data_IF_352799399616
#
_entry.id   IF_352799399616
#
_cell.length_a   1.000
_cell.length_b   1.000
_cell.length_c   1.000
_cell.angle_alpha   90.00
_cell.angle_beta   90.00
_cell.angle_gamma   90.00
#
_symmetry.space_group_name_H-M   'P 1'
#
loop_
_entity.id
_entity.type
_entity.pdbx_description
1 polymer ?
#
# COMPACT_ATOMS: atom_id res chain seq x y z
N UNK A 1 -43.64 55.25 -24.35
CA UNK A 1 -42.72 54.19 -24.69
C UNK A 1 -41.68 54.21 -23.95
N UNK A 2 -41.58 53.90 -22.65
CA UNK A 2 -40.39 53.47 -21.75
C UNK A 2 -40.34 51.86 -21.36
N UNK A 3 -39.55 51.24 -22.33
CA UNK A 3 -39.09 49.60 -21.76
C UNK A 3 -38.48 48.99 -22.31
N UNK A 4 -37.14 49.82 -22.73
CA UNK A 4 -35.79 48.70 -23.27
C UNK A 4 -34.88 48.77 -21.94
N UNK A 5 -35.12 49.73 -20.91
CA UNK A 5 -33.87 49.81 -19.53
C UNK A 5 -34.70 49.07 -18.25
N UNK A 6 -35.69 48.62 -18.17
CA UNK A 6 -36.43 47.41 -17.14
C UNK A 6 -36.06 46.07 -17.64
N UNK A 7 -35.62 45.51 -19.03
CA UNK A 7 -35.52 44.70 -19.45
C UNK A 7 -33.87 44.11 -19.19
N UNK A 8 -33.14 44.86 -19.34
CA UNK A 8 -31.54 45.03 -19.17
C UNK A 8 -31.09 45.24 -17.73
N UNK A 9 -31.71 45.65 -17.06
CA UNK A 9 -31.75 45.47 -15.15
C UNK A 9 -32.24 44.43 -14.93
N UNK A 10 -33.62 43.64 -15.62
CA UNK A 10 -34.04 42.33 -14.87
C UNK A 10 -32.65 41.43 -15.56
N UNK A 11 -32.18 41.64 -16.76
CA UNK A 11 -31.24 40.38 -17.38
C UNK A 11 -30.50 40.55 -16.16
N UNK A 12 -29.35 41.10 -15.78
CA UNK A 12 -28.44 41.58 -15.26
C UNK A 12 -28.62 40.83 -13.55
N UNK A 13 -29.77 41.29 -12.57
CA UNK A 13 -30.35 40.89 -11.84
C UNK A 13 -30.47 39.30 -11.76
N UNK A 14 -31.24 38.89 -12.50
CA UNK A 14 -30.89 37.42 -13.01
C UNK A 14 -29.65 36.57 -13.07
N UNK A 15 -28.78 37.30 -14.19
CA UNK A 15 -27.64 37.13 -14.08
C UNK A 15 -26.82 36.77 -12.17
N UNK A 16 -27.30 37.41 -11.97
CA UNK A 16 -25.89 38.13 -10.03
C UNK A 16 -26.95 37.02 -9.21
N UNK A 17 -27.71 36.52 -9.75
CA UNK A 17 -29.12 35.61 -8.66
C UNK A 17 -28.72 34.23 -9.11
N UNK A 18 -28.44 33.97 -10.66
CA UNK A 18 -27.82 32.82 -10.74
C UNK A 18 -26.42 32.70 -10.59
N UNK A 19 -25.17 33.24 -10.86
CA UNK A 19 -24.09 33.31 -9.94
C UNK A 19 -23.88 33.22 -9.15
N UNK A 20 -24.87 33.99 -7.64
CA UNK A 20 -25.01 33.79 -6.12
C UNK A 20 -25.52 32.16 -6.11
N UNK A 21 -26.50 32.02 -7.03
CA UNK A 21 -27.02 30.09 -6.73
C UNK A 21 -25.63 29.18 -6.48
N UNK A 22 -25.03 29.68 -7.92
CA UNK A 22 -23.89 28.63 -8.14
C UNK A 22 -22.78 28.89 -7.18
N UNK A 23 -22.84 29.95 -6.94
CA UNK A 23 -21.17 30.11 -6.00
C UNK A 23 -21.95 29.55 -4.28
N UNK A 24 -23.42 29.94 -4.12
CA UNK A 24 -23.67 28.90 -2.59
C UNK A 24 -23.85 26.85 -3.19
N UNK A 25 -24.26 27.11 -4.20
CA UNK A 25 -24.51 25.64 -4.56
C UNK A 25 -22.84 24.80 -4.38
N UNK A 26 -22.08 25.52 -4.84
CA UNK A 26 -20.60 25.18 -5.09
C UNK A 26 -20.07 24.93 -4.08
N UNK A 27 -20.17 26.24 -2.93
CA UNK A 27 -20.05 26.10 -1.46
C UNK A 27 -20.25 24.95 -0.72
N UNK A 28 -21.84 24.89 -0.80
CA UNK A 28 -22.52 23.46 -0.25
C UNK A 28 -22.01 22.16 -0.66
N UNK A 29 -21.17 22.14 -1.83
CA UNK A 29 -20.80 21.01 -2.49
C UNK A 29 -19.60 20.82 -1.80
N UNK A 30 -18.86 22.15 -1.92
CA UNK A 30 -17.61 21.60 -1.20
C UNK A 30 -17.73 21.47 0.43
N UNK A 31 -18.39 22.09 1.14
CA UNK A 31 -18.77 21.59 2.42
C UNK A 31 -18.96 20.43 2.71
N UNK A 32 -20.22 19.40 1.55
CA UNK A 32 -20.19 18.31 1.66
C UNK A 32 -18.98 17.35 1.65
N UNK A 33 -18.63 17.53 0.84
CA UNK A 33 -17.11 16.90 0.59
C UNK A 33 -16.03 17.15 1.58
N UNK A 34 -15.81 18.56 2.06
CA UNK A 34 -15.21 18.17 3.84
C UNK A 34 -15.72 17.46 5.03
N UNK A 35 -17.42 17.62 5.09
CA UNK A 35 -17.55 16.96 5.85
C UNK A 35 -17.84 15.47 5.83
N UNK A 36 -18.09 15.09 4.70
CA UNK A 36 -17.54 13.85 4.40
C UNK A 36 -16.55 13.33 4.39
N UNK A 37 -15.44 13.44 3.80
CA UNK A 37 -14.09 13.01 3.94
C UNK A 37 -13.96 13.26 5.98
N UNK A 38 -14.15 14.61 6.36
CA UNK A 38 -14.05 13.88 7.96
C UNK A 38 -14.69 13.00 8.59
N UNK A 39 -15.49 12.83 8.31
CA UNK A 39 -16.64 11.66 8.54
C UNK A 39 -15.62 10.21 8.06
N UNK A 40 -15.52 10.30 6.90
CA UNK A 40 -15.09 8.82 6.54
C UNK A 40 -13.32 8.94 7.47
N UNK A 41 -12.66 9.86 7.45
CA UNK A 41 -11.33 9.81 7.85
C UNK A 41 -11.52 9.26 9.07
N UNK A 42 -12.58 9.83 9.96
CA UNK A 42 -12.66 9.58 11.68
C UNK A 42 -13.34 8.22 11.36
N UNK A 43 -13.87 7.46 10.98
CA UNK A 43 -14.80 5.74 11.08
C UNK A 43 -13.52 4.97 10.50
N UNK A 44 -12.42 5.61 9.48
CA UNK A 44 -11.35 4.54 9.18
C UNK A 44 -10.05 4.37 9.94
N UNK A 45 -9.96 6.09 10.32
CA UNK A 45 -9.07 5.75 11.86
C UNK A 45 -9.76 4.86 13.25
N UNK A 46 -10.73 5.63 13.61
CA UNK A 46 -11.60 4.79 14.48
C UNK A 46 -11.29 2.97 14.25
N UNK A 47 -11.24 2.56 12.57
CA UNK A 47 -11.40 1.05 11.99
C UNK A 47 -10.21 0.38 12.88
N UNK A 48 -9.05 1.12 11.69
CA UNK A 48 -7.94 1.13 12.33
C UNK A 48 -7.38 1.26 13.46
N UNK A 49 -7.66 2.03 14.53
CA UNK A 49 -7.24 1.77 15.90
C UNK A 49 -8.43 0.72 16.88
N UNK A 50 -9.30 0.61 15.93
CA UNK A 50 -10.29 -1.09 16.88
C UNK A 50 -9.62 -2.12 16.49
N UNK A 51 -8.70 -2.01 15.22
CA UNK A 51 -8.02 -3.15 14.85
C UNK A 51 -7.09 -3.39 15.55
N UNK A 52 -5.76 -2.72 16.10
CA UNK A 52 -4.87 -2.89 16.95
C UNK A 52 -5.13 -2.81 18.06
N UNK A 53 -5.89 -2.06 18.75
CA UNK A 53 -6.58 -2.44 20.16
C UNK A 53 -6.32 -4.09 20.30
N UNK A 54 -7.74 -4.78 19.36
CA UNK A 54 -8.10 -5.84 19.11
C UNK A 54 -7.44 -6.71 19.12
N UNK A 55 -6.30 -6.88 18.14
CA UNK A 55 -5.26 -7.42 17.77
C UNK A 55 -3.96 -7.41 19.55
N UNK A 56 -4.19 -6.23 20.13
CA UNK A 56 -3.24 -6.16 21.46
C UNK A 56 -3.96 -6.99 22.66
N UNK A 57 -4.90 -6.66 22.31
CA UNK A 57 -6.44 -7.48 23.17
C UNK A 57 -6.24 -9.19 23.29
N UNK A 58 -6.14 -9.57 21.75
CA UNK A 58 -5.45 -11.23 21.58
C UNK A 58 -4.69 -11.64 21.39
N UNK A 59 -3.76 -10.78 21.46
CA UNK A 59 -1.67 -10.92 22.11
C UNK A 59 -1.99 -11.14 23.15
N UNK A 60 -2.11 -10.13 24.17
CA UNK A 60 -2.16 -10.24 25.45
C UNK A 60 -2.95 -11.47 26.02
N UNK A 61 -4.25 -11.82 25.53
CA UNK A 61 -4.68 -12.64 25.88
C UNK A 61 -4.31 -14.42 25.45
N UNK A 62 -2.89 -14.40 24.13
CA UNK A 62 -2.09 -15.76 23.79
C UNK A 62 -0.83 -15.60 24.91
N UNK A 63 -0.25 -14.23 25.43
CA UNK A 63 0.63 -14.37 25.97
C UNK A 63 -0.03 -14.28 28.18
N UNK A 64 -0.67 -14.37 28.14
CA UNK A 64 -1.30 -14.86 29.19
C UNK A 64 -1.91 -16.41 29.45
N UNK A 65 -2.34 -16.62 27.99
CA UNK A 65 -3.30 -17.81 28.61
C UNK A 65 -2.26 -18.89 27.67
N UNK A 66 -1.12 -18.64 27.81
CA UNK A 66 -0.42 -19.76 27.21
C UNK A 66 -0.17 -21.06 27.64
N UNK A 67 -0.97 -21.70 28.26
CA UNK A 67 -1.15 -22.90 28.49
C UNK A 67 -2.45 -23.58 28.21
N UNK A 68 -3.48 -23.27 27.08
CA UNK A 68 -4.53 -23.96 26.71
C UNK A 68 -4.75 -23.71 25.22
N UNK A 69 -3.76 -23.19 24.71
CA UNK A 69 -3.85 -22.57 23.09
C UNK A 69 -2.26 -23.08 22.90
N UNK A 70 -2.28 -24.28 21.65
CA UNK A 70 -1.24 -24.29 20.90
C UNK A 70 -2.03 -24.02 19.84
N UNK A 71 -1.76 -22.91 19.03
CA UNK A 71 -2.28 -22.27 18.22
C UNK A 71 -1.71 -23.53 16.76
N UNK A 72 -2.68 -24.19 15.74
CA UNK A 72 -2.12 -24.84 14.46
C UNK A 72 -0.81 -24.07 13.94
N UNK A 73 0.52 -24.97 14.00
CA UNK A 73 1.25 -24.02 13.40
C UNK A 73 1.04 -23.84 11.74
N UNK A 74 0.90 -22.36 11.59
CA UNK A 74 1.25 -21.76 10.05
C UNK A 74 2.04 -21.76 9.83
N UNK A 75 3.09 -22.08 10.38
CA UNK A 75 4.40 -22.46 9.99
C UNK A 75 4.91 -23.73 9.26
N UNK A 76 4.41 -24.51 9.02
CA UNK A 76 4.35 -25.89 8.01
C UNK A 76 3.98 -25.59 6.97
N UNK A 77 3.08 -24.43 6.15
CA UNK A 77 2.80 -24.43 4.77
C UNK A 77 3.53 -24.10 3.57
N UNK A 78 5.04 -23.37 4.13
CA UNK A 78 5.58 -22.56 3.25
C UNK A 78 7.12 -22.73 3.08
N UNK A 79 6.97 -23.68 4.36
CA UNK A 79 8.48 -24.29 4.15
C UNK A 79 8.93 -25.37 3.08
N UNK A 80 8.01 -25.80 2.52
CA UNK A 80 8.16 -26.76 1.28
C UNK A 80 8.03 -26.40 -0.13
N UNK A 81 9.72 -26.46 -0.18
CA UNK A 81 9.75 -26.03 -1.59
C UNK A 81 8.79 -26.06 -2.72
N UNK A 82 7.88 -25.60 -3.02
CA UNK A 82 7.17 -25.39 -4.12
C UNK A 82 7.55 -24.72 -5.08
N UNK A 83 7.75 -25.78 -6.17
CA UNK A 83 8.50 -25.17 -7.52
C UNK A 83 7.31 -25.36 -8.11
N UNK A 84 7.66 -24.17 -9.64
CA UNK A 84 7.01 -23.87 -10.12
C UNK A 84 5.99 -24.73 -11.23
N UNK A 85 6.61 -25.89 -11.21
CA UNK A 85 6.46 -27.69 -11.63
C UNK A 85 5.72 -28.15 -11.12
N UNK A 86 5.60 -27.55 -9.67
CA UNK A 86 4.38 -28.47 -9.13
C UNK A 86 2.67 -27.67 -8.99
N UNK A 87 3.10 -26.48 -9.29
CA UNK A 87 1.51 -25.48 -9.36
C UNK A 87 1.07 -26.25 -11.19
N UNK A 88 1.55 -26.49 -11.76
CA UNK A 88 1.86 -27.30 -12.91
C UNK A 88 0.19 -28.54 -12.77
N UNK A 89 1.20 -29.17 -12.03
CA UNK A 89 0.84 -31.20 -11.52
C UNK A 89 -0.05 -30.84 -11.37
N UNK A 90 -0.40 -29.77 -10.00
CA UNK A 90 -1.69 -29.68 -8.85
C UNK A 90 -2.66 -29.01 -8.92
N UNK A 91 -2.31 -27.91 -10.66
CA UNK A 91 -3.61 -27.46 -10.92
C UNK A 91 -3.68 -27.02 -12.39
N UNK A 92 -5.10 -28.02 -13.17
CA UNK A 92 -5.25 -27.93 -14.18
C UNK A 92 -6.15 -26.77 -14.66
N UNK A 93 -5.82 -26.23 -15.91
CA UNK A 93 -6.18 -24.97 -16.76
C UNK A 93 -7.39 -25.61 -17.68
N UNK A 94 -8.91 -25.43 -17.35
CA UNK A 94 -9.70 -26.02 -18.72
C UNK A 94 -9.43 -25.17 -19.44
N UNK A 95 -9.55 -26.05 -20.63
CA UNK A 95 -9.83 -25.59 -22.22
C UNK A 95 -10.61 -24.65 -22.13
N UNK A 96 -11.57 -24.55 -21.66
CA UNK A 96 -13.01 -23.30 -21.60
C UNK A 96 -11.56 -22.05 -21.21
N UNK A 97 -10.81 -22.20 -20.56
CA UNK A 97 -9.86 -21.20 -20.07
C UNK A 97 -9.28 -20.76 -21.32
N UNK A 98 -10.16 -19.04 -21.81
CA UNK A 98 -9.85 -18.11 -22.84
C UNK A 98 -8.82 -17.00 -22.27
N UNK A 99 -7.88 -16.72 -21.08
CA UNK A 99 -7.52 -15.71 -20.56
C UNK A 99 -5.89 -16.07 -20.37
N UNK A 100 -5.33 -15.06 -20.16
CA UNK A 100 -3.74 -14.99 -20.09
C UNK A 100 -3.26 -16.05 -19.69
N UNK A 101 -2.26 -16.73 -20.70
CA UNK A 101 -1.61 -18.08 -20.17
C UNK A 101 0.02 -17.28 -20.07
N UNK A 102 0.78 -17.52 -18.73
CA UNK A 102 1.67 -17.11 -18.56
C UNK A 102 2.69 -17.86 -18.56
N UNK A 103 4.07 -17.69 -18.71
CA UNK A 103 5.13 -18.18 -19.29
C UNK A 103 6.04 -16.89 -18.36
N UNK A 104 7.06 -18.26 -17.81
CA UNK A 104 8.38 -17.09 -17.13
C UNK A 104 9.52 -17.40 -17.92
N UNK A 105 10.25 -16.41 -18.27
CA UNK A 105 10.21 -15.31 -17.65
C UNK A 105 9.12 -14.46 -18.51
N UNK A 106 8.74 -13.26 -17.68
CA UNK A 106 7.51 -12.78 -18.24
C UNK A 106 8.19 -12.06 -19.29
N UNK A 107 7.25 -11.39 -20.15
CA UNK A 107 7.53 -10.12 -21.51
C UNK A 107 6.63 -8.97 -21.52
N UNK A 108 7.26 -8.36 -21.97
CA UNK A 108 5.82 -7.00 -22.35
C UNK A 108 4.39 -7.56 -22.90
N UNK A 109 4.48 -8.40 -23.82
CA UNK A 109 3.13 -8.97 -24.49
C UNK A 109 2.72 -9.26 -23.37
N UNK A 110 2.89 -10.24 -22.35
CA UNK A 110 2.15 -10.76 -21.14
C UNK A 110 1.25 -9.72 -20.29
N UNK A 111 2.51 -8.30 -19.95
CA UNK A 111 1.81 -7.77 -19.20
C UNK A 111 0.67 -6.70 -19.84
N UNK A 112 0.58 -6.41 -21.02
CA UNK A 112 -0.28 -5.89 -22.05
C UNK A 112 -1.52 -6.76 -22.41
N UNK A 113 -0.92 -8.14 -22.16
CA UNK A 113 -2.28 -9.10 -22.21
C UNK A 113 -3.15 -9.42 -20.94
N UNK A 114 -2.48 -9.13 -19.81
CA UNK A 114 -2.80 -8.71 -18.32
C UNK A 114 -3.50 -7.50 -18.84
N UNK A 115 -3.17 -6.61 -19.17
CA UNK A 115 -3.62 -4.95 -19.18
C UNK A 115 -4.94 -5.49 -19.83
N UNK A 116 -5.33 -5.62 -21.20
CA UNK A 116 -6.29 -5.64 -21.82
C UNK A 116 -7.63 -6.85 -20.84
N UNK A 117 -7.13 -7.83 -20.59
CA UNK A 117 -7.61 -8.78 -20.11
C UNK A 117 -8.75 -7.95 -18.31
N UNK A 118 -7.85 -7.38 -17.63
CA UNK A 118 -8.31 -6.85 -16.97
C UNK A 118 -9.41 -5.46 -17.26
N UNK A 119 -9.04 -5.04 -18.38
CA UNK A 119 -9.85 -4.19 -18.93
C UNK A 119 -10.91 -4.71 -19.04
N UNK A 120 -11.27 -6.34 -19.66
CA UNK A 120 -12.20 -6.76 -20.43
C UNK A 120 -12.94 -7.41 -18.70
N UNK A 121 -12.59 -7.49 -17.68
CA UNK A 121 -13.38 -7.68 -16.53
C UNK A 121 -12.91 -9.51 -16.54
N UNK A 122 -11.89 -9.74 -17.35
CA UNK A 122 -11.49 -10.91 -17.48
C UNK A 122 -9.91 -11.59 -16.35
N UNK A 123 -11.05 -12.65 -15.48
CA UNK A 123 -9.73 -12.79 -14.40
C UNK A 123 -8.48 -13.68 -14.54
N UNK A 124 -7.83 -13.50 -14.03
CA UNK A 124 -6.41 -14.43 -14.29
C UNK A 124 -6.81 -15.70 -13.58
N UNK A 125 -6.44 -17.21 -14.33
CA UNK A 125 -6.16 -18.77 -13.91
C UNK A 125 -5.39 -18.39 -12.53
N UNK A 126 -6.53 -19.19 -11.41
CA UNK A 126 -4.89 -19.29 -9.99
C UNK A 126 -4.16 -19.68 -10.25
N UNK A 127 -3.33 -20.47 -11.42
CA UNK A 127 -2.68 -21.27 -11.37
C UNK A 127 -1.47 -19.81 -12.04
N UNK A 128 -1.22 -19.39 -12.28
CA UNK A 128 -0.88 -18.32 -13.38
C UNK A 128 -0.49 -17.15 -12.20
N UNK A 129 -1.26 -17.12 -11.31
CA UNK A 129 -1.32 -16.09 -10.37
C UNK A 129 -0.78 -16.54 -8.94
N UNK A 130 -1.06 -18.12 -8.88
CA UNK A 130 0.56 -18.71 -7.85
C UNK A 130 1.89 -18.48 -8.36
N UNK A 131 1.65 -19.26 -9.77
CA UNK A 131 2.82 -18.90 -10.49
C UNK A 131 3.90 -17.94 -10.15
N UNK A 132 3.03 -16.53 -10.60
CA UNK A 132 3.31 -15.33 -10.40
C UNK A 132 4.21 -14.16 -9.20
N UNK A 133 3.32 -15.01 -8.32
CA UNK A 133 3.60 -14.67 -6.75
C UNK A 133 4.57 -15.40 -6.25
N UNK A 134 4.73 -16.71 -6.74
CA UNK A 134 6.57 -17.50 -6.16
C UNK A 134 7.52 -16.84 -6.88
N UNK A 135 7.36 -16.29 -8.09
CA UNK A 135 8.27 -15.52 -8.68
C UNK A 135 8.85 -14.53 -8.17
N UNK A 136 7.97 -13.23 -8.12
CA UNK A 136 7.63 -12.16 -7.12
C UNK A 136 8.17 -12.44 -6.08
N UNK A 137 8.15 -13.51 -4.97
CA UNK A 137 8.70 -13.68 -4.00
C UNK A 137 10.35 -13.80 -3.85
N UNK A 138 10.81 -14.61 -5.13
CA UNK A 138 12.23 -14.83 -5.20
C UNK A 138 12.93 -13.51 -5.60
N UNK A 139 11.95 -12.89 -6.58
CA UNK A 139 13.27 -11.43 -6.44
C UNK A 139 12.82 -10.10 -5.72
N UNK A 140 11.60 -10.53 -4.77
CA UNK A 140 11.83 -9.42 -3.65
C UNK A 140 12.60 -9.66 -2.48
N UNK A 141 13.04 -11.09 -2.41
CA UNK A 141 14.07 -11.75 -1.21
C UNK A 141 15.18 -11.37 -1.49
N UNK A 142 15.75 -11.05 -2.79
CA UNK A 142 16.90 -10.75 -3.22
C UNK A 142 17.16 -8.99 -2.98
N UNK A 143 15.83 -8.64 -3.01
CA UNK A 143 15.89 -6.90 -2.42
C UNK A 143 16.29 -6.45 -1.40
N UNK A 144 17.54 -5.03 -0.81
CA UNK A 144 17.41 -4.76 0.18
C UNK A 144 16.22 -4.45 0.52
N UNK A 145 16.12 -3.62 2.25
CA UNK A 145 15.14 -3.00 2.84
C UNK A 145 15.04 -1.79 2.07
N UNK A 146 15.49 -1.30 2.00
CA UNK A 146 16.52 -0.17 1.10
C UNK A 146 16.96 -0.02 0.16
N UNK A 147 15.65 0.12 -0.79
CA UNK A 147 16.65 0.64 -2.58
C UNK A 147 16.59 1.74 -2.82
N UNK A 148 17.97 1.69 -3.63
CA UNK A 148 18.90 3.21 -4.20
C UNK A 148 18.14 3.36 -5.30
N UNK A 149 17.72 4.26 -6.29
CA UNK A 149 17.75 4.21 -7.20
C UNK A 149 18.56 5.79 -7.53
N UNK A 150 18.46 5.93 -8.63
CA UNK A 150 20.00 6.88 -9.56
C UNK A 150 19.09 7.58 -10.58
N UNK A 151 18.47 8.62 -10.87
CA UNK A 151 18.42 9.44 -12.15
C UNK A 151 19.54 9.77 -12.92
N UNK A 152 20.24 9.27 -13.13
CA UNK A 152 21.21 9.54 -13.82
C UNK A 152 20.96 8.70 -15.36
N UNK A 153 20.78 7.72 -15.79
CA UNK A 153 19.86 6.96 -16.55
C UNK A 153 18.36 7.11 -17.24
N UNK A 154 17.49 7.92 -16.19
CA UNK A 154 16.00 8.14 -16.48
C UNK A 154 16.31 9.91 -16.23
N UNK A 155 15.31 10.82 -17.34
CA UNK A 155 15.25 12.02 -17.49
C UNK A 155 14.09 11.73 -16.04
N UNK A 156 13.52 11.38 -15.97
CA UNK A 156 12.28 11.30 -14.98
C UNK A 156 12.08 9.96 -14.06
N UNK A 157 11.12 10.47 -12.77
CA UNK A 157 10.95 8.81 -12.26
C UNK A 157 9.48 9.46 -11.33
N UNK A 158 8.23 8.47 -11.76
CA UNK A 158 7.19 8.63 -11.29
C UNK A 158 6.86 7.93 -10.17
N UNK A 159 6.57 8.80 -9.19
CA UNK A 159 6.11 8.43 -7.48
C UNK A 159 4.41 8.32 -7.67
N UNK A 160 3.82 7.58 -7.10
CA UNK A 160 2.79 6.82 -6.81
C UNK A 160 2.40 6.42 -5.27
N UNK A 161 1.46 7.19 -5.31
CA UNK A 161 0.97 7.21 -3.41
C UNK A 161 -0.45 5.63 -4.07
N UNK A 162 -1.09 5.37 -2.74
CA UNK A 162 -1.83 4.73 -2.62
C UNK A 162 -2.77 4.45 -3.76
N UNK A 163 -3.32 2.94 -3.65
CA UNK A 163 -4.26 2.73 -4.99
C UNK A 163 -5.12 2.15 -4.25
N UNK A 164 -5.81 1.18 -3.55
CA UNK A 164 -6.03 0.79 -2.53
C UNK A 164 -7.75 0.33 -3.59
N UNK A 165 -7.33 -0.82 -4.35
CA UNK A 165 -8.04 -1.69 -5.44
C UNK A 165 -8.61 -0.78 -6.33
N UNK A 166 -8.09 0.21 -6.61
CA UNK A 166 -9.15 1.12 -7.70
C UNK A 166 -8.16 1.13 -8.90
N UNK A 167 -8.64 0.04 -9.82
CA UNK A 167 -7.42 0.13 -11.08
C UNK A 167 -8.07 1.16 -12.18
N UNK A 168 -8.73 1.85 -12.51
CA UNK A 168 -9.10 2.48 -12.99
C UNK A 168 -8.06 3.84 -12.91
N UNK A 169 -7.98 4.08 -11.68
CA UNK A 169 -6.65 5.24 -11.16
C UNK A 169 -5.53 4.48 -11.70
N UNK A 170 -5.28 3.37 -11.91
CA UNK A 170 -3.74 2.75 -12.00
C UNK A 170 -4.24 2.72 -13.73
N UNK A 171 -4.82 2.27 -14.24
CA UNK A 171 -4.68 2.14 -15.62
C UNK A 171 -4.64 3.75 -16.41
N UNK A 172 -5.55 5.09 -15.84
CA UNK A 172 -5.30 6.34 -15.76
C UNK A 172 -3.57 7.10 -15.36
N UNK A 173 -2.82 6.47 -14.72
CA UNK A 173 -1.65 6.41 -14.35
C UNK A 173 -0.61 6.41 -15.94
N UNK A 174 -0.68 5.18 -15.66
CA UNK A 174 -0.20 4.85 -17.46
C UNK A 174 -1.23 5.05 -18.65
N UNK A 175 -1.82 5.78 -18.31
CA UNK A 175 -2.53 6.21 -19.95
C UNK A 175 -1.70 7.97 -19.95
N UNK A 176 -1.91 8.41 -18.75
CA UNK A 176 -0.67 9.46 -18.60
C UNK A 176 0.71 10.00 -18.64
N UNK A 177 1.11 8.95 -17.86
CA UNK A 177 2.39 8.86 -17.86
C UNK A 177 2.91 7.68 -18.56
N UNK A 178 2.63 7.11 -19.56
CA UNK A 178 3.14 5.57 -20.04
C UNK A 178 3.22 4.68 -19.89
N UNK A 179 3.49 3.31 -19.81
CA UNK A 179 3.28 2.00 -19.13
C UNK A 179 5.24 2.01 -18.82
N UNK A 180 5.49 1.58 -17.25
CA UNK A 180 6.60 1.35 -16.97
C UNK A 180 7.72 0.70 -18.01
N UNK A 181 8.96 1.28 -17.83
CA UNK A 181 9.91 0.78 -19.17
C UNK A 181 11.69 1.06 -18.24
N UNK A 182 11.82 0.86 -18.92
CA UNK A 182 13.68 0.81 -18.65
C UNK A 182 13.38 2.51 -18.77
N UNK A 183 13.19 3.48 -19.88
CA UNK A 183 13.26 5.06 -19.79
C UNK A 183 12.13 5.63 -18.74
N UNK A 184 10.98 4.63 -18.37
CA UNK A 184 9.88 5.11 -17.45
C UNK A 184 9.88 4.56 -16.13
N UNK A 185 10.74 5.12 -15.33
CA UNK A 185 10.48 4.36 -13.96
C UNK A 185 9.71 4.61 -12.93
N UNK A 186 8.97 3.83 -11.93
CA UNK A 186 7.96 4.21 -11.29
C UNK A 186 8.37 3.45 -10.01
N UNK A 187 7.88 4.44 -9.25
CA UNK A 187 7.48 3.95 -7.51
C UNK A 187 6.24 3.52 -7.12
N UNK A 188 5.90 2.21 -6.91
CA UNK A 188 4.27 2.87 -6.09
C UNK A 188 4.71 2.76 -4.55
N UNK A 189 4.13 3.25 -3.52
CA UNK A 189 4.59 3.63 -2.06
C UNK A 189 3.41 3.21 -1.44
N UNK A 190 3.46 1.54 -1.26
CA UNK A 190 2.14 0.94 -0.65
C UNK A 190 1.32 1.05 -1.09
N UNK A 191 0.00 0.20 0.24
CA UNK A 191 -1.37 0.51 0.20
C UNK A 191 -1.83 0.02 -1.66
N UNK A 192 -1.47 -0.74 -1.81
CA UNK A 192 -1.72 -1.43 -3.44
C UNK A 192 -3.70 -2.06 -3.32
N UNK A 193 -3.95 -2.71 -2.09
CA UNK A 193 -5.30 -3.63 -1.89
C UNK A 193 -6.04 -2.71 -0.77
N UNK A 194 -7.13 -3.60 -0.65
CA UNK A 194 -7.81 -3.12 0.11
C UNK A 194 -8.85 -2.06 -0.23
N UNK A 195 -10.10 -2.13 0.35
CA UNK A 195 -10.99 -0.99 0.16
C UNK A 195 -11.96 -1.10 -0.98
N UNK A 196 -10.84 -0.92 -1.99
CA UNK A 196 -11.56 -0.97 -3.78
C UNK A 196 -11.84 -2.59 -4.16
N UNK A 197 -11.90 -2.79 -4.89
CA UNK A 197 -12.78 -4.23 -5.74
C UNK A 197 -11.55 -4.50 -6.84
N UNK A 198 -10.81 -4.18 -6.80
CA UNK A 198 -9.43 -4.83 -8.24
C UNK A 198 -8.95 -4.31 -7.84
N UNK A 199 -8.17 -5.04 -6.10
CA UNK A 199 -6.68 -5.48 -5.47
C UNK A 199 -5.57 -6.25 -6.39
N UNK A 200 -6.74 -7.66 -6.47
CA UNK A 200 -6.14 -8.66 -7.06
C UNK A 200 -5.08 -8.46 -8.85
N UNK A 201 -6.02 -7.61 -9.25
CA UNK A 201 -5.75 -6.72 -10.78
C UNK A 201 -4.50 -5.68 -10.96
N UNK A 202 -4.46 -5.22 -9.67
CA UNK A 202 -3.38 -3.87 -9.12
C UNK A 202 -2.38 -4.79 -9.37
N UNK A 203 -2.17 -5.56 -8.11
CA UNK A 203 -1.25 -6.83 -7.64
C UNK A 203 -0.48 -7.11 -8.93
N UNK A 204 -1.19 -7.99 -9.32
CA UNK A 204 -0.56 -9.19 -10.58
C UNK A 204 -0.56 -8.22 -11.79
N UNK A 205 -0.64 -6.64 -12.00
CA UNK A 205 -0.26 -5.82 -12.97
C UNK A 205 1.26 -5.40 -12.20
N UNK A 206 1.26 -4.68 -11.24
CA UNK A 206 2.53 -4.37 -10.58
C UNK A 206 3.49 -5.43 -10.54
N UNK A 207 2.74 -6.55 -9.99
CA UNK A 207 4.00 -7.82 -10.27
C UNK A 207 4.56 -8.19 -11.26
N UNK A 208 3.86 -7.77 -12.10
CA UNK A 208 4.32 -8.50 -13.52
C UNK A 208 5.50 -7.17 -14.12
N UNK A 209 5.13 -5.88 -14.04
CA UNK A 209 6.23 -5.08 -14.05
C UNK A 209 7.34 -5.18 -13.27
N UNK A 210 6.83 -5.51 -12.17
CA UNK A 210 8.61 -6.03 -11.27
C UNK A 210 9.30 -6.84 -12.06
N UNK A 211 8.91 -7.81 -12.62
CA UNK A 211 9.49 -8.79 -13.11
C UNK A 211 9.98 -9.20 -14.44
N UNK A 212 9.32 -8.01 -15.09
CA UNK A 212 10.21 -7.41 -16.53
C UNK A 212 11.20 -6.89 -16.58
N UNK A 213 10.53 -5.23 -15.01
CA UNK A 213 11.79 -4.38 -15.12
C UNK A 213 12.25 -4.09 -14.05
N UNK A 214 12.98 -5.18 -13.03
CA UNK A 214 13.04 -5.00 -11.55
C UNK A 214 14.14 -4.22 -11.31
N UNK A 215 14.67 -3.48 -11.99
CA UNK A 215 15.47 -2.26 -11.75
C UNK A 215 14.74 -1.19 -12.27
N UNK A 216 13.74 -0.88 -12.62
CA UNK A 216 12.93 0.30 -12.86
C UNK A 216 11.61 0.53 -12.65
N UNK A 217 10.74 -0.51 -11.88
CA UNK A 217 9.06 -0.39 -10.99
C UNK A 217 9.81 -0.98 -9.88
N UNK A 218 9.55 -0.10 -9.20
CA UNK A 218 9.75 -0.33 -7.34
C UNK A 218 8.52 -0.15 -6.73
N UNK A 219 8.26 -0.96 -5.47
CA UNK A 219 7.36 -1.36 -4.91
C UNK A 219 7.90 -0.91 -3.33
N UNK A 220 7.03 -0.07 -2.68
CA UNK A 220 7.41 0.14 -0.99
C UNK A 220 6.12 -0.69 -0.34
N UNK A 221 6.27 -1.37 0.64
CA UNK A 221 5.41 -1.88 1.85
C UNK A 221 4.88 -0.70 2.10
N UNK A 222 2.85 -0.86 2.05
CA UNK A 222 2.35 0.27 2.37
C UNK A 222 1.74 -0.68 4.10
N UNK A 223 0.69 -0.06 4.92
CA UNK A 223 0.32 -0.67 5.87
C UNK A 223 -0.81 -1.74 5.55
N UNK A 224 -1.38 -1.53 4.31
CA UNK A 224 -2.58 -2.38 3.91
C UNK A 224 -1.89 -3.62 3.21
N UNK A 225 -0.34 -3.83 2.98
CA UNK A 225 0.44 -4.87 2.96
C UNK A 225 -0.01 -6.16 4.15
N UNK A 226 -0.47 -6.32 4.49
CA UNK A 226 -0.78 -6.50 6.12
C UNK A 226 -1.72 -7.74 6.14
N UNK A 227 -1.87 -9.18 6.41
CA UNK A 227 -3.05 -9.77 6.79
C UNK A 227 -4.62 -9.32 7.55
N UNK A 228 -4.04 -8.75 8.44
CA UNK A 228 -4.67 -8.14 9.54
C UNK A 228 -5.91 -7.22 8.52
N UNK A 229 -4.86 -6.43 8.16
CA UNK A 229 -6.05 -5.23 7.57
C UNK A 229 -6.67 -5.56 6.29
N UNK A 230 -5.88 -6.81 5.57
CA UNK A 230 -6.98 -7.38 4.33
C UNK A 230 -7.67 -8.46 4.82
N UNK A 231 -7.72 -8.70 6.26
CA UNK A 231 -8.81 -9.48 6.65
C UNK A 231 -10.16 -8.50 6.65
N UNK A 232 -10.19 -6.97 7.74
CA UNK A 232 -11.17 -6.36 7.52
C UNK A 232 -11.31 -5.22 6.49
N UNK A 233 -10.70 -5.09 5.69
CA UNK A 233 -10.99 -3.87 4.69
C UNK A 233 -11.26 -4.67 3.16
N UNK A 234 -11.21 -6.09 3.17
CA UNK A 234 -12.12 -6.43 2.32
C UNK A 234 -10.74 -7.19 1.15
N UNK A 235 -9.53 -7.43 0.91
CA UNK A 235 -9.06 -7.98 0.17
C UNK A 235 -9.08 -9.81 0.39
N UNK A 236 -9.16 -9.69 1.74
CA UNK A 236 -9.35 -11.23 2.21
C UNK A 236 -10.79 -11.82 1.14
N UNK A 237 -11.50 -11.27 1.64
CA UNK A 237 -13.03 -11.60 1.08
C UNK A 237 -12.82 -11.26 -0.43
N UNK A 238 -11.99 -10.35 -1.30
CA UNK A 238 -12.28 -10.33 -2.80
C UNK A 238 -10.80 -11.88 -3.47
N UNK A 239 -10.36 -11.93 -2.47
CA UNK A 239 -9.89 -13.05 -3.04
C UNK A 239 -10.32 -14.55 -3.37
N UNK A 240 -10.83 -14.55 -1.34
CA UNK A 240 -11.61 -15.77 -1.28
C UNK A 240 -12.94 -16.20 -2.81
N UNK A 241 -13.29 -14.35 -2.97
CA UNK A 241 -14.85 -15.00 -3.72
C UNK A 241 -14.35 -15.29 -5.37
N UNK A 242 -12.64 -14.59 -5.87
CA UNK A 242 -12.40 -14.53 -7.18
C UNK A 242 -12.06 -16.26 -7.18
N UNK A 243 -11.51 -16.95 -6.29
CA UNK A 243 -10.24 -17.84 -6.60
C UNK A 243 -10.86 -19.03 -5.88
N UNK A 244 -12.23 -18.59 -4.88
CA UNK A 244 -12.60 -20.06 -4.57
C UNK A 244 -11.71 -21.11 -4.18
N UNK A 245 -11.58 -22.45 -4.53
CA UNK A 245 -10.76 -24.02 -3.68
C UNK A 245 -9.51 -23.17 -3.15
N UNK A 246 -8.95 -22.46 -4.19
CA UNK A 246 -7.13 -21.60 -4.35
C UNK A 246 -7.12 -20.35 -3.46
N UNK A 247 -8.27 -19.08 -2.68
CA UNK A 247 -8.22 -18.09 -2.19
C UNK A 247 -7.19 -18.72 -1.01
N UNK A 248 -7.46 -19.22 0.04
CA UNK A 248 -6.68 -19.58 0.97
C UNK A 248 -5.18 -20.02 0.46
N UNK A 249 -4.61 -20.67 -0.66
CA UNK A 249 -3.12 -20.55 -0.75
C UNK A 249 -3.14 -19.72 -1.31
N UNK A 250 -3.74 -18.32 -2.08
CA UNK A 250 -3.35 -17.59 -2.96
C UNK A 250 -3.23 -16.58 -1.32
N UNK A 251 -3.56 -16.34 -0.62
CA UNK A 251 -4.09 -15.55 0.53
C UNK A 251 -2.85 -15.90 1.39
N UNK A 252 -2.30 -16.79 1.49
CA UNK A 252 -1.37 -17.63 2.12
C UNK A 252 -0.07 -17.17 1.79
N UNK A 253 0.37 -16.75 0.62
CA UNK A 253 1.37 -16.92 -0.40
C UNK A 253 1.71 -15.74 -0.60
N UNK A 254 0.61 -14.60 -0.19
CA UNK A 254 0.55 -13.51 -0.27
C UNK A 254 1.25 -12.52 0.84
N UNK A 255 0.65 -13.39 1.90
CA UNK A 255 1.33 -12.81 3.21
C UNK A 255 2.70 -13.29 3.14
N UNK A 256 3.26 -14.06 2.70
CA UNK A 256 5.05 -14.16 2.54
C UNK A 256 5.23 -13.07 1.55
N UNK A 257 4.44 -13.02 0.60
CA UNK A 257 5.44 -11.61 -0.60
C UNK A 257 5.07 -10.51 0.00
N UNK A 258 4.37 -10.30 0.55
CA UNK A 258 3.68 -8.76 1.46
C UNK A 258 5.00 -8.54 2.58
N UNK A 259 5.64 -9.67 3.12
CA UNK A 259 6.51 -9.40 4.35
C UNK A 259 8.02 -9.09 3.60
N UNK A 260 8.32 -9.61 2.15
CA UNK A 260 9.44 -9.19 1.44
C UNK A 260 9.57 -8.26 1.00
N UNK A 261 8.57 -7.51 0.62
CA UNK A 261 8.35 -5.96 -0.19
C UNK A 261 9.30 -5.17 0.76
N UNK A 262 10.19 -3.94 0.21
CA UNK A 262 10.89 -2.88 0.40
C UNK A 262 10.51 -1.77 1.61
N UNK A 263 10.86 -1.70 2.46
CA UNK A 263 10.16 -0.59 3.26
C UNK A 263 10.56 0.42 2.92
N UNK A 264 11.70 1.34 1.99
CA UNK A 264 11.77 2.12 2.12
C UNK A 264 12.17 2.45 0.41
N UNK A 265 12.25 3.73 0.05
CA UNK A 265 13.63 4.11 -1.23
C UNK A 265 13.76 4.97 -1.08
N UNK A 266 14.87 5.55 -1.86
CA UNK A 266 16.27 6.65 -1.71
C UNK A 266 16.66 6.61 -3.19
N UNK A 267 16.02 8.02 -3.58
CA UNK A 267 16.53 8.55 -4.95
C UNK A 267 17.39 9.40 -4.62
N UNK A 268 18.77 9.36 -5.44
CA UNK A 268 19.40 9.82 -5.53
C UNK A 268 20.41 10.26 -4.41
N UNK A 269 20.32 9.84 -3.38
CA UNK A 269 20.75 9.94 -1.99
C UNK A 269 20.54 10.98 -1.26
N UNK A 270 18.96 11.88 -1.96
CA UNK A 270 18.53 12.83 -1.43
C UNK A 270 17.05 13.11 -1.29
N UNK A 271 16.57 11.84 -1.84
CA UNK A 271 14.89 12.03 -1.05
C UNK A 271 14.60 10.61 -0.66
N UNK A 272 14.04 10.82 0.18
CA UNK A 272 13.84 9.24 1.26
C UNK A 272 11.97 9.36 0.65
N UNK A 273 11.65 8.37 0.38
CA UNK A 273 10.57 7.60 0.34
C UNK A 273 10.02 6.55 0.93
N UNK A 274 8.85 6.77 1.72
CA UNK A 274 8.22 5.50 2.74
C UNK A 274 6.64 5.48 2.98
N UNK A 275 5.95 4.83 2.91
CA UNK A 275 4.24 4.97 3.27
C UNK A 275 3.86 5.48 3.77
N UNK A 276 4.31 4.92 5.41
CA UNK A 276 3.21 6.06 6.81
C UNK A 276 4.48 7.17 6.62
N UNK A 277 5.35 7.35 7.78
CA UNK A 277 6.23 8.37 8.41
C UNK A 277 7.58 8.42 8.71
N UNK A 278 7.93 8.66 10.02
CA UNK A 278 9.12 8.60 10.60
C UNK A 278 8.76 8.89 12.53
N UNK A 279 9.63 8.68 13.08
CA UNK A 279 9.61 9.55 14.56
C UNK A 279 11.25 9.93 14.76
N UNK A 280 10.96 10.06 15.82
CA UNK A 280 11.97 10.54 17.03
C UNK A 280 13.49 9.77 16.94
N UNK A 281 12.95 8.59 17.17
CA UNK A 281 13.88 7.14 16.78
C UNK A 281 14.14 6.66 15.84
N UNK A 282 13.75 6.79 14.18
CA UNK A 282 14.13 6.34 13.00
C UNK A 282 15.30 6.61 12.74
N UNK A 283 15.72 5.43 12.67
CA UNK A 283 17.15 5.37 12.03
C UNK A 283 17.36 4.00 10.92
N UNK A 284 17.96 4.75 9.82
CA UNK A 284 17.76 4.05 8.12
C UNK A 284 19.14 2.72 8.17
N UNK A 285 20.05 3.02 9.12
CA UNK A 285 21.25 2.23 9.03
C UNK A 285 20.52 0.89 9.79
N UNK A 286 19.82 1.17 11.23
CA UNK A 286 19.09 0.46 11.55
C UNK A 286 18.22 -0.55 10.66
N UNK A 287 17.03 0.67 9.99
CA UNK A 287 16.24 -0.01 8.62
C UNK A 287 16.97 -1.21 8.07
N UNK A 288 17.95 -0.37 7.30
CA UNK A 288 18.38 -1.13 6.59
C UNK A 288 19.30 -2.29 6.70
N UNK A 289 19.69 -3.60 8.19
CA UNK A 289 20.17 -4.11 8.40
C UNK A 289 18.92 -5.51 8.96
N UNK A 290 17.41 -4.49 9.18
CA UNK A 290 16.30 -5.26 9.49
C UNK A 290 16.41 -7.15 8.68
N UNK A 291 15.83 -7.59 9.67
CA UNK A 291 15.82 -9.28 8.75
C UNK A 291 13.79 -9.19 8.52
N UNK A 292 13.45 -8.20 7.47
CA UNK A 292 11.48 -7.65 7.19
C UNK A 292 10.97 -8.96 7.31
N UNK A 293 11.51 -10.48 6.77
CA UNK A 293 10.49 -11.42 6.80
C UNK A 293 10.31 -12.22 8.00
N UNK A 294 10.86 -11.28 9.19
CA UNK A 294 10.58 -12.32 10.68
C UNK A 294 9.34 -11.44 10.74
N UNK A 295 8.79 -10.28 10.40
CA UNK A 295 8.34 -9.22 11.13
C UNK A 295 7.28 -9.83 9.73
N UNK A 296 6.02 -10.56 9.97
CA UNK A 296 5.00 -10.99 9.00
C UNK A 296 3.61 -9.77 8.98
N UNK A 297 3.58 -10.00 10.69
CA UNK A 297 2.47 -9.15 10.52
C UNK A 297 2.90 -8.26 11.86
N UNK A 298 2.43 -7.15 11.68
CA UNK A 298 3.14 -5.73 12.43
C UNK A 298 2.23 -5.48 13.51
N UNK A 299 1.31 -5.97 13.87
CA UNK A 299 0.26 -5.10 14.47
C UNK A 299 0.08 -6.74 15.79
N UNK A 300 1.10 -7.91 15.59
CA UNK A 300 1.17 -8.82 16.59
C UNK A 300 2.21 -7.98 17.88
N UNK A 301 1.82 -7.19 18.06
CA UNK A 301 3.16 -6.86 19.71
C UNK A 301 2.70 -5.65 20.71
N UNK A 302 1.38 -6.05 21.63
CA UNK A 302 1.30 -4.77 22.39
C UNK A 302 1.73 -5.35 23.82
N UNK A 303 2.98 -4.37 23.73
CA UNK A 303 3.49 -4.38 25.28
C UNK A 303 3.43 -5.04 26.55
N UNK A 304 4.03 -6.38 25.37
CA UNK A 304 5.00 -7.49 26.27
C UNK A 304 6.23 -7.61 25.78
N UNK A 305 7.30 -7.45 26.50
CA UNK A 305 8.03 -7.71 26.88
C UNK A 305 9.38 -7.34 27.47
N UNK A 306 9.02 -7.32 28.90
CA UNK A 306 9.78 -6.29 29.74
C UNK A 306 10.99 -7.86 30.38
N UNK A 307 10.96 -9.08 29.84
CA UNK A 307 11.99 -9.70 30.39
C UNK A 307 12.41 -10.83 29.33
N UNK A 308 13.44 -10.68 28.47
CA UNK A 308 14.58 -10.96 28.00
C UNK A 308 15.49 -10.25 26.83
N UNK A 309 17.03 -10.31 27.46
CA UNK A 309 17.79 -9.33 26.57
C UNK A 309 18.21 -9.62 25.02
N UNK A 310 17.32 -10.79 24.79
CA UNK A 310 17.19 -10.97 23.06
C UNK A 310 15.63 -10.37 22.56
N UNK A 311 14.66 -9.56 23.55
CA UNK A 311 12.84 -9.07 22.94
C UNK A 311 13.64 -7.83 22.72
N UNK A 312 15.13 -6.80 23.23
CA UNK A 312 14.90 -5.52 23.08
C UNK A 312 15.14 -5.00 21.89
N UNK A 313 15.93 -6.09 21.17
CA UNK A 313 16.25 -5.97 19.88
C UNK A 313 15.45 -6.46 18.66
N UNK A 314 14.20 -7.12 18.77
CA UNK A 314 13.22 -7.37 18.20
C UNK A 314 11.76 -6.03 18.23
N UNK A 315 12.01 -5.88 19.37
CA UNK A 315 10.97 -4.63 19.61
C UNK A 315 11.13 -3.43 18.86
N UNK A 316 12.34 -3.19 18.62
CA UNK A 316 12.90 -2.21 18.25
C UNK A 316 12.78 -2.13 16.50
N UNK A 317 12.89 -3.72 15.92
CA UNK A 317 12.63 -3.36 14.89
C UNK A 317 11.57 -3.50 14.39
N UNK A 318 10.31 -3.70 15.20
CA UNK A 318 8.79 -3.71 15.50
C UNK A 318 8.60 -2.71 15.12
N UNK A 319 8.64 -1.60 16.38
CA UNK A 319 8.69 -0.28 16.62
C UNK A 319 8.84 0.59 15.36
N UNK A 320 10.38 0.32 14.88
CA UNK A 320 10.44 0.80 13.86
C UNK A 320 9.86 0.49 12.48
N UNK A 321 9.53 -0.71 12.13
CA UNK A 321 8.84 -1.02 11.13
C UNK A 321 6.87 -0.07 11.04
N UNK A 322 6.72 -0.17 12.18
CA UNK A 322 5.49 0.13 12.29
C UNK A 322 5.35 1.60 12.58
N UNK A 323 6.29 2.45 12.95
CA UNK A 323 6.47 3.85 12.60
C UNK A 323 6.45 3.99 11.23
N UNK A 324 7.52 3.44 9.99
CA UNK A 324 7.79 3.78 8.88
C UNK A 324 6.40 3.53 8.15
N UNK A 325 5.19 2.26 8.48
CA UNK A 325 4.48 2.29 8.07
C UNK A 325 2.94 2.85 8.41
N UNK A 326 3.03 3.52 9.41
CA UNK A 326 2.04 4.19 9.92
C UNK A 326 1.87 5.21 10.56
N UNK A 327 3.00 6.06 11.32
CA UNK A 327 3.56 7.61 11.33
C UNK A 327 2.86 8.60 10.49
N UNK A 328 1.81 9.88 10.99
CA UNK A 328 1.83 10.51 9.82
C UNK A 328 2.56 12.01 10.58
N UNK A 329 2.51 12.94 9.32
CA UNK A 329 3.02 14.33 10.37
C UNK A 329 1.92 15.41 10.79
N UNK A 330 2.53 15.96 11.96
CA UNK A 330 1.74 17.19 11.84
C UNK A 330 2.45 18.59 12.31
N UNK A 331 1.99 19.73 12.82
CA UNK A 331 2.43 20.88 12.23
C UNK A 331 3.16 21.23 13.45
N UNK A 332 2.44 20.69 14.68
CA UNK A 332 3.68 20.81 16.00
C UNK A 332 4.67 20.29 15.95
N UNK A 333 5.23 21.09 16.63
CA UNK A 333 6.86 20.29 16.56
C UNK A 333 6.66 19.13 17.77
N UNK A 334 7.66 17.76 18.09
CA UNK A 334 7.93 16.82 18.92
C UNK A 334 7.18 15.47 18.25
N UNK A 335 7.69 14.74 18.98
CA UNK A 335 6.98 13.21 18.29
C UNK A 335 6.03 12.63 19.39
N UNK A 336 5.11 12.16 18.85
CA UNK A 336 3.83 11.77 20.22
C UNK A 336 3.29 10.23 19.67
N UNK A 337 2.59 10.07 20.42
CA UNK A 337 1.77 8.32 20.34
C UNK A 337 0.98 8.18 18.96
N UNK A 338 0.83 7.62 17.75
CA UNK A 338 -0.56 8.23 17.41
C UNK A 338 -1.72 7.28 17.75
N UNK A 339 -2.46 7.93 18.41
CA UNK A 339 -3.44 7.16 19.02
C UNK A 339 -5.11 7.10 18.60
N UNK A 340 -5.05 8.30 17.61
CA UNK A 340 -6.35 8.31 16.28
C UNK A 340 -6.45 7.06 15.83
N UNK A 341 -4.99 6.28 15.19
CA UNK A 341 -4.74 5.13 14.65
C UNK A 341 -4.58 3.89 15.18
N UNK A 342 -3.93 3.83 16.30
CA UNK A 342 -3.35 3.06 17.14
C UNK A 342 -2.13 2.19 16.79
N UNK A 343 -1.22 3.04 15.74
CA UNK A 343 0.68 2.58 15.02
C UNK A 343 0.82 3.54 14.75
N UNK A 344 2.15 3.88 15.19
CA UNK A 344 2.93 4.62 14.52
C UNK A 344 3.27 5.85 16.01
N UNK A 345 3.45 7.00 15.42
CA UNK A 345 3.64 8.03 15.54
C UNK A 345 3.16 9.78 15.05
N UNK A 346 2.67 10.51 15.59
CA UNK A 346 2.82 11.83 14.77
C UNK A 346 4.20 13.01 15.28
N UNK A 347 4.80 13.32 14.25
CA UNK A 347 5.63 13.75 14.20
C UNK A 347 5.70 15.27 12.86
N UNK A 348 6.73 16.03 13.81
CA UNK A 348 6.92 17.34 13.81
C UNK A 348 7.55 17.33 12.94
N UNK A 349 7.93 18.88 12.38
CA UNK A 349 8.56 19.35 11.47
C UNK A 349 10.11 19.60 11.90
N UNK A 350 10.49 19.33 13.07
CA UNK A 350 11.74 19.70 13.85
C UNK A 350 11.95 18.22 13.92
N UNK A 351 11.69 16.84 14.10
CA UNK A 351 11.86 15.31 13.81
C UNK A 351 11.92 15.39 12.12
N UNK A 352 11.40 15.76 11.10
CA UNK A 352 11.62 15.46 9.60
C UNK A 352 13.31 16.25 9.37
N UNK A 353 13.36 17.73 10.24
CA UNK A 353 14.91 17.88 9.59
C UNK A 353 15.45 17.47 10.13
N UNK A 354 15.74 16.51 11.83
CA UNK A 354 16.47 16.29 12.35
C UNK A 354 17.41 15.07 11.33
N UNK A 355 16.17 13.97 11.01
CA UNK A 355 16.25 13.00 10.20
C UNK A 355 17.12 13.38 9.00
N UNK A 356 16.28 14.45 7.84
CA UNK A 356 17.10 14.87 6.65
C UNK A 356 18.46 15.40 7.00
N UNK A 357 18.81 15.98 8.18
CA UNK A 357 20.36 16.53 8.11
C UNK A 357 20.88 15.28 8.61
N UNK A 358 21.17 14.21 9.58
CA UNK A 358 21.52 13.18 9.87
C UNK A 358 21.97 12.28 8.50
N UNK A 359 20.91 11.95 7.80
CA UNK A 359 21.39 11.17 6.70
C UNK A 359 21.70 12.16 5.32
N UNK A 360 22.00 13.55 5.21
CA UNK A 360 22.05 14.24 4.40
C UNK A 360 20.92 14.44 3.28
N UNK A 361 19.99 14.61 3.36
CA UNK A 361 18.73 14.08 2.51
C UNK A 361 18.06 15.67 2.43
N UNK A 362 17.48 15.85 1.76
CA UNK A 362 16.64 16.94 1.20
C UNK A 362 15.12 17.14 1.31
N UNK A 363 14.39 15.87 1.14
CA UNK A 363 12.97 15.57 1.47
C UNK A 363 12.79 13.86 1.40
N UNK A 364 11.16 14.79 2.30
CA UNK A 364 10.61 13.00 2.48
C UNK A 364 9.10 13.32 1.88
N UNK A 365 9.02 12.13 0.92
CA UNK A 365 8.33 11.81 0.38
C UNK A 365 7.06 10.88 1.37
N UNK A 366 6.16 10.67 0.95
CA UNK A 366 5.17 9.84 1.42
C UNK A 366 3.87 9.55 1.33
N UNK A 367 3.06 8.83 1.64
CA UNK A 367 1.65 8.70 1.57
C UNK A 367 0.56 8.33 2.31
N UNK A 368 -0.04 7.22 2.33
CA UNK A 368 -1.04 7.00 3.92
C UNK A 368 -2.17 8.02 4.57
N UNK A 369 -1.78 9.15 4.10
CA UNK A 369 -3.25 10.14 4.35
C UNK A 369 -3.77 10.54 2.88
N UNK A 370 -4.84 10.73 2.81
CA UNK A 370 -5.74 11.38 1.89
C UNK A 370 -5.54 12.88 1.94
N UNK A 371 -5.24 13.20 0.62
CA UNK A 371 -5.31 15.05 0.16
C UNK A 371 -6.38 15.11 -0.42
N UNK A 372 -7.71 16.00 -0.32
CA UNK A 372 -8.31 16.55 -1.26
C UNK A 372 -7.86 16.83 -2.43
N UNK A 373 -6.51 17.44 -2.69
CA UNK A 373 -5.64 17.61 -4.16
C UNK A 373 -4.58 16.36 -4.57
N UNK A 374 -5.27 15.70 -4.08
CA UNK A 374 -3.73 14.31 -4.13
C UNK A 374 -2.28 14.46 -3.64
N UNK A 375 -2.00 15.98 -2.96
CA UNK A 375 -0.74 15.64 -2.76
C UNK A 375 -0.75 17.22 -1.72
N UNK A 376 0.17 17.16 -0.41
CA UNK A 376 0.28 18.78 0.80
C UNK A 376 1.58 18.79 1.06
#
# INVERSE_FOLDING_TARGET
MCTPLLSVLTVIRSAVLIQNWYRFRMARIEMRRRYSLSIFQSIEYADEQDQLQLSNFFTFMLDHFSEIFASPNVSQVVEEGLSLTEFEKKIDVPDSYYGPRLSFPLTINDANALLHAFKSEQLLHARYVLQLLYETRRVLKEMPNITRISTSYSKEITVCGDLHGNLDDLLLIFYKNGLPSEQNPYIFNGDFVDRGKNSMEILIILFAFLLIYPNNLHLNRGNHEDYIMNLRYGFTKEVSRKYKDHGDQILCLLQDVFSWLPLATIINNKILILHGGISDTTDLDFLNALERNKVKDHIHMGESVANETSAGHNLGQYHLILDILWSDPRSQRGCTPNKSRGGGCYFGPDVTAKLLKKYNLKMLIRSHEFKPEGLS
#
